data_IF_022662023624
#
_entry.id   IF_022662023624
#
_cell.length_a   1.000
_cell.length_b   1.000
_cell.length_c   1.000
_cell.angle_alpha   90.00
_cell.angle_beta   90.00
_cell.angle_gamma   90.00
#
_symmetry.space_group_name_H-M   'P 1'
#
loop_
_entity.id
_entity.type
_entity.pdbx_description
1 polymer ?
#
# COMPACT_ATOMS: atom_id res chain seq x y z
N UNK A 1 47.68 -17.74 -2.90
CA UNK A 1 46.68 -17.37 -1.69
C UNK A 1 46.01 -16.59 -1.54
N UNK A 2 44.65 -16.66 -1.56
CA UNK A 2 43.59 -15.66 -1.07
C UNK A 2 44.26 -15.01 0.22
N UNK A 3 44.15 -13.64 -0.21
CA UNK A 3 44.38 -12.43 1.27
C UNK A 3 43.05 -12.25 1.85
N UNK A 4 42.78 -13.13 3.43
CA UNK A 4 41.91 -13.06 3.70
C UNK A 4 41.28 -11.13 4.22
N UNK A 5 40.58 -10.43 3.84
CA UNK A 5 40.87 -8.82 3.87
C UNK A 5 39.46 -9.04 4.71
N UNK A 6 39.69 -9.05 6.07
CA UNK A 6 38.17 -8.89 6.63
C UNK A 6 37.91 -7.20 7.54
N UNK A 7 37.04 -6.48 6.92
CA UNK A 7 36.74 -5.42 7.44
C UNK A 7 35.19 -5.22 8.07
N UNK A 8 35.15 -4.33 9.37
CA UNK A 8 34.28 -4.34 10.28
C UNK A 8 33.44 -2.90 9.59
N UNK A 9 32.57 -3.02 9.57
CA UNK A 9 31.82 -1.31 9.01
C UNK A 9 30.21 -1.41 10.03
N UNK A 10 29.81 -0.37 10.06
CA UNK A 10 28.35 -0.11 10.88
C UNK A 10 27.30 0.91 10.04
N UNK A 11 26.32 0.69 9.73
CA UNK A 11 25.33 1.54 9.23
C UNK A 11 24.11 1.54 10.04
N UNK A 12 23.53 3.17 9.92
CA UNK A 12 22.51 3.07 11.08
C UNK A 12 21.38 4.07 10.31
N UNK A 13 20.37 3.00 10.01
CA UNK A 13 19.41 3.42 8.96
C UNK A 13 18.60 4.11 10.08
N UNK A 14 18.26 5.35 9.73
CA UNK A 14 17.44 6.88 10.57
C UNK A 14 15.91 6.92 9.76
N UNK A 15 14.81 7.06 10.52
CA UNK A 15 13.34 6.92 10.41
C UNK A 15 12.80 5.67 9.60
N UNK A 16 13.29 4.75 9.74
CA UNK A 16 12.76 3.14 9.75
C UNK A 16 11.38 3.48 9.23
N UNK A 17 10.52 3.46 10.25
CA UNK A 17 9.26 3.45 10.35
C UNK A 17 8.39 4.35 8.97
N UNK A 18 9.27 5.69 8.80
CA UNK A 18 8.72 6.38 7.57
C UNK A 18 9.58 6.39 6.20
N UNK A 19 10.23 5.43 5.69
CA UNK A 19 10.95 4.40 4.79
C UNK A 19 9.86 3.87 4.53
N UNK A 20 9.04 4.48 3.36
CA UNK A 20 7.72 4.45 2.28
C UNK A 20 8.16 3.48 1.13
N UNK A 21 8.87 2.52 1.53
CA UNK A 21 8.93 1.20 0.76
C UNK A 21 10.21 1.79 -0.24
N UNK A 22 10.97 3.00 0.42
CA UNK A 22 12.22 2.99 -0.06
C UNK A 22 13.51 1.65 0.44
N UNK A 23 14.47 1.24 -1.16
CA UNK A 23 15.18 0.50 -0.18
C UNK A 23 15.99 1.44 0.45
N UNK A 24 16.76 0.91 1.47
CA UNK A 24 17.73 1.82 1.83
C UNK A 24 19.59 1.17 1.32
N UNK A 25 19.90 2.26 1.35
CA UNK A 25 21.46 1.84 1.15
C UNK A 25 22.38 2.53 1.98
N UNK A 26 23.30 1.57 2.26
CA UNK A 26 24.70 2.17 3.03
C UNK A 26 25.78 2.96 2.02
N UNK A 27 26.63 3.79 2.93
CA UNK A 27 27.86 4.06 2.02
C UNK A 27 28.54 3.11 1.49
N UNK A 28 28.78 3.13 0.22
CA UNK A 28 30.49 1.82 -0.11
C UNK A 28 31.22 2.00 0.04
N UNK A 29 31.77 0.90 0.80
CA UNK A 29 33.17 0.47 1.58
C UNK A 29 34.10 -0.64 0.24
N UNK A 30 35.43 -0.01 0.85
CA UNK A 30 35.88 -1.15 -0.17
C UNK A 30 36.93 -1.92 0.55
N UNK A 31 36.51 -3.62 0.44
CA UNK A 31 36.90 -4.71 0.89
C UNK A 31 37.35 -5.44 -0.20
N UNK A 32 38.98 -5.44 0.28
CA UNK A 32 39.89 -6.55 -1.04
C UNK A 32 39.46 -5.38 -2.00
N UNK A 33 39.76 -5.54 -3.50
CA UNK A 33 39.39 -4.84 -4.74
C UNK A 33 37.73 -4.65 -5.13
N UNK A 34 36.99 -4.94 -4.52
CA UNK A 34 35.48 -4.51 -4.32
C UNK A 34 34.64 -3.37 -3.57
N UNK A 35 34.15 -2.94 -3.91
CA UNK A 35 33.37 -1.88 -3.53
C UNK A 35 31.97 -2.32 -2.91
N UNK A 36 31.87 -2.57 -1.66
CA UNK A 36 30.77 -3.26 -1.22
C UNK A 36 29.62 -2.63 -0.35
N UNK A 37 28.53 -2.59 -0.42
CA UNK A 37 27.24 -2.06 0.43
C UNK A 37 26.19 -3.26 0.50
N UNK A 38 25.58 -2.60 1.85
CA UNK A 38 24.24 -3.11 2.23
C UNK A 38 22.82 -2.73 1.69
N UNK A 39 22.33 -3.35 1.35
CA UNK A 39 21.17 -3.21 0.77
C UNK A 39 19.96 -3.82 1.89
N UNK A 40 18.76 -2.29 2.71
CA UNK A 40 18.11 -3.25 3.24
C UNK A 40 16.73 -2.92 2.60
N UNK A 41 15.55 -3.95 2.87
CA UNK A 41 14.37 -3.89 2.20
C UNK A 41 13.14 -4.33 3.28
N UNK A 42 13.05 -3.59 3.83
CA UNK A 42 11.72 -3.25 4.71
C UNK A 42 10.45 -4.16 4.05
N UNK A 43 10.31 -5.17 5.19
CA UNK A 43 9.16 -5.58 4.76
C UNK A 43 7.65 -5.94 5.19
N UNK A 44 6.90 -5.99 4.79
CA UNK A 44 4.87 -5.20 4.73
C UNK A 44 4.58 -5.81 5.27
N UNK A 45 4.70 -7.00 6.71
CA UNK A 45 4.23 -7.27 7.75
C UNK A 45 4.30 -6.84 8.76
N UNK A 46 3.12 -7.36 9.62
CA UNK A 46 3.17 -7.26 11.33
C UNK A 46 4.39 -7.45 12.18
N UNK A 47 5.41 -7.69 11.52
CA UNK A 47 7.04 -8.90 11.98
C UNK A 47 7.39 -7.16 11.71
N UNK A 48 8.49 -6.95 12.53
CA UNK A 48 9.35 -6.04 12.28
C UNK A 48 11.02 -6.75 11.12
N UNK A 49 10.65 -6.91 10.31
CA UNK A 49 10.91 -8.11 9.44
C UNK A 49 12.12 -7.03 8.70
N UNK A 50 13.36 -6.82 8.95
CA UNK A 50 14.07 -5.62 7.76
C UNK A 50 14.83 -7.46 7.20
N UNK A 51 14.49 -7.24 5.50
CA UNK A 51 15.48 -8.25 5.28
C UNK A 51 17.26 -7.69 4.44
N UNK A 52 18.03 -7.69 5.02
CA UNK A 52 19.38 -7.20 4.73
C UNK A 52 20.09 -8.12 3.51
N UNK A 53 21.02 -7.53 2.62
CA UNK A 53 21.86 -7.83 1.47
C UNK A 53 22.86 -7.26 1.78
N UNK A 54 24.12 -7.93 1.09
CA UNK A 54 25.28 -7.46 1.09
C UNK A 54 25.40 -7.58 -0.84
N UNK A 55 25.70 -6.21 -1.49
CA UNK A 55 25.66 -6.47 -2.73
C UNK A 55 27.40 -5.37 -3.02
N UNK A 56 28.36 -5.39 -4.16
CA UNK A 56 29.28 -4.42 -4.79
C UNK A 56 28.48 -3.81 -5.71
N UNK A 57 29.14 -2.61 -5.10
CA UNK A 57 28.55 -1.14 -5.62
C UNK A 57 29.23 -0.95 -7.08
N UNK A 58 30.12 -1.48 -7.72
CA UNK A 58 30.50 -1.17 -8.83
C UNK A 58 30.32 -2.30 -9.49
N UNK A 59 29.45 -2.22 -10.52
CA UNK A 59 28.69 -3.24 -11.74
C UNK A 59 29.57 -3.33 -12.64
N UNK A 60 30.96 -2.55 -12.88
CA UNK A 60 31.69 -2.56 -14.07
C UNK A 60 32.85 -3.64 -13.69
N UNK A 61 33.23 -4.53 -12.92
CA UNK A 61 34.30 -5.75 -12.58
C UNK A 61 33.82 -6.48 -13.47
N UNK A 62 33.66 -6.52 -14.62
CA UNK A 62 33.03 -8.00 -14.97
C UNK A 62 34.92 -8.68 -15.59
N UNK A 63 35.45 -8.83 -14.07
CA UNK A 63 35.96 -10.43 -13.89
C UNK A 63 34.60 -11.30 -13.45
N UNK A 64 34.42 -12.67 -14.25
CA UNK A 64 33.76 -13.90 -14.01
C UNK A 64 34.50 -14.60 -12.61
N UNK A 65 34.91 -14.11 -12.10
CA UNK A 65 36.04 -14.69 -10.59
C UNK A 65 34.64 -14.65 -9.70
N UNK A 66 34.38 -15.64 -8.96
CA UNK A 66 34.00 -16.02 -7.62
C UNK A 66 34.27 -15.40 -6.56
N UNK A 67 33.65 -14.48 -6.42
CA UNK A 67 33.59 -13.25 -5.31
C UNK A 67 33.06 -14.43 -3.79
N UNK A 68 33.77 -14.86 -2.66
CA UNK A 68 33.06 -15.35 -1.69
C UNK A 68 33.04 -14.46 -0.70
N UNK A 69 32.48 -13.85 -0.01
CA UNK A 69 32.22 -13.08 1.40
C UNK A 69 31.33 -14.02 2.37
N UNK A 70 31.94 -13.84 3.51
CA UNK A 70 31.48 -14.32 4.67
C UNK A 70 30.78 -13.14 5.63
N UNK A 71 29.97 -12.89 6.13
CA UNK A 71 29.55 -12.07 7.35
C UNK A 71 28.89 -12.88 8.24
N UNK A 72 29.46 -11.90 9.46
CA UNK A 72 28.65 -11.89 11.00
C UNK A 72 28.50 -10.65 11.04
N UNK A 73 27.08 -10.66 11.66
CA UNK A 73 26.31 -9.81 11.90
C UNK A 73 26.51 -9.84 13.58
N UNK A 74 27.20 -9.13 14.26
CA UNK A 74 27.82 -8.64 15.54
C UNK A 74 26.46 -7.89 16.29
N UNK A 75 26.05 -7.07 15.84
CA UNK A 75 24.82 -6.04 16.62
C UNK A 75 23.94 -5.71 16.01
N UNK A 76 22.89 -5.11 16.16
CA UNK A 76 21.34 -5.01 16.12
C UNK A 76 20.96 -3.39 17.21
N UNK A 77 20.58 -2.44 17.11
CA UNK A 77 20.75 -1.66 17.85
C UNK A 77 19.03 -1.24 17.56
N UNK A 78 17.88 -1.27 18.00
CA UNK A 78 16.83 -0.34 18.22
C UNK A 78 15.99 0.15 19.11
N UNK A 79 16.18 1.34 18.96
CA UNK A 79 15.68 2.43 20.13
C UNK A 79 13.92 3.04 19.71
N UNK A 80 13.53 2.48 20.80
CA UNK A 80 11.80 2.51 20.27
C UNK A 80 11.49 3.55 21.14
N UNK A 81 10.83 4.84 20.97
CA UNK A 81 10.94 5.88 21.58
C UNK A 81 9.47 6.06 21.83
N UNK A 82 8.75 5.29 23.10
CA UNK A 82 7.58 5.17 23.31
C UNK A 82 6.50 6.65 24.37
N UNK A 83 6.15 7.49 23.60
CA UNK A 83 5.64 8.39 24.56
C UNK A 83 4.07 8.96 24.76
N UNK A 84 3.32 8.26 25.82
CA UNK A 84 2.45 8.46 26.64
C UNK A 84 0.85 9.28 25.67
N UNK A 85 -0.04 8.35 26.14
CA UNK A 85 -1.48 8.67 26.64
C UNK A 85 -1.95 10.20 27.04
N UNK A 86 -3.30 10.65 26.75
CA UNK A 86 -3.30 11.81 28.09
C UNK A 86 -5.58 11.21 27.65
N UNK A 87 -6.07 11.16 29.04
CA UNK A 87 -7.34 11.08 29.30
C UNK A 87 -8.05 13.09 29.54
N UNK A 88 -9.37 12.94 29.71
CA UNK A 88 -10.69 12.42 30.10
C UNK A 88 -11.20 13.47 29.54
N UNK A 89 -12.56 13.19 29.51
CA UNK A 89 -13.56 13.95 30.33
C UNK A 89 -14.98 13.97 29.84
N UNK A 90 -15.95 13.36 30.87
CA UNK A 90 -17.39 13.42 30.85
C UNK A 90 -17.93 13.69 31.88
N UNK A 91 -19.18 14.74 31.75
CA UNK A 91 -20.81 14.80 32.91
C UNK A 91 -21.69 16.09 32.10
N UNK A 92 -23.12 16.06 32.51
CA UNK A 92 -24.32 15.60 31.92
C UNK A 92 -25.31 16.59 31.77
N UNK A 93 -26.25 15.96 30.87
CA UNK A 93 -28.20 16.56 31.22
C UNK A 93 -28.27 17.70 31.57
N UNK A 94 -29.63 18.28 30.53
CA UNK A 94 -30.63 18.44 31.30
C UNK A 94 -32.30 18.24 29.64
N UNK A 95 -33.23 17.57 30.61
CA UNK A 95 -34.53 17.06 29.97
C UNK A 95 -35.54 18.20 29.62
N UNK A 96 -36.18 18.12 29.04
CA UNK A 96 -37.61 18.86 29.12
C UNK A 96 -38.50 18.43 27.88
N UNK A 97 -39.55 18.43 27.81
CA UNK A 97 -41.21 17.51 27.16
C UNK A 97 -42.06 17.91 27.03
N UNK A 98 -43.11 17.90 26.53
CA UNK A 98 -44.43 18.10 25.83
C UNK A 98 -44.50 18.16 24.59
N UNK A 99 -45.27 18.34 23.91
CA UNK A 99 -46.11 17.47 23.51
C UNK A 99 -47.47 17.38 22.43
N UNK A 100 -47.73 16.46 22.21
CA UNK A 100 -49.50 16.69 21.33
C UNK A 100 -49.68 16.79 19.88
N UNK A 101 -50.69 15.64 19.74
CA UNK A 101 -51.37 15.76 17.77
C UNK A 101 -51.11 14.73 17.23
N UNK A 102 -52.24 14.01 17.08
CA UNK A 102 -52.93 13.31 15.99
C UNK A 102 -53.44 14.29 15.49
N UNK A 103 -53.62 13.17 13.70
CA UNK A 103 -53.73 12.42 12.79
C UNK A 103 -54.05 12.97 11.72
N UNK A 104 -53.82 12.36 10.33
CA UNK A 104 -54.42 12.52 9.09
C UNK A 104 -53.43 12.15 7.83
N UNK A 105 -53.85 11.06 7.70
CA UNK A 105 -53.96 10.45 6.32
C UNK A 105 -54.13 11.52 5.27
N UNK A 106 -53.35 11.88 4.15
CA UNK A 106 -54.05 11.89 2.67
C UNK A 106 -53.17 10.88 1.57
N UNK A 107 -53.90 10.09 1.13
CA UNK A 107 -53.47 9.05 -0.27
C UNK A 107 -53.00 9.76 -1.10
N UNK A 108 -51.93 9.84 -1.84
CA UNK A 108 -51.09 10.38 -2.80
C UNK A 108 -51.07 9.06 -3.50
N UNK A 109 -51.73 8.37 -4.55
CA UNK A 109 -51.62 7.72 -5.81
C UNK A 109 -50.83 7.73 -6.63
N UNK A 110 -49.67 7.84 -6.94
CA UNK A 110 -48.92 7.45 -7.66
C UNK A 110 -48.25 6.66 -7.94
N UNK A 111 -48.12 6.27 -9.49
CA UNK A 111 -47.29 4.89 -9.77
C UNK A 111 -46.32 4.35 -9.47
N UNK A 112 -46.31 3.72 -8.74
CA UNK A 112 -44.71 2.80 -7.83
C UNK A 112 -45.18 1.29 -8.31
N UNK A 113 -43.83 0.78 -9.07
CA UNK A 113 -43.36 -0.45 -9.19
C UNK A 113 -43.26 -0.73 -7.74
N UNK A 114 -43.69 -1.08 -7.06
CA UNK A 114 -43.56 -1.23 -6.03
C UNK A 114 -42.16 -2.09 -5.63
N UNK A 115 -40.85 -0.97 -5.26
CA UNK A 115 -40.24 -1.78 -4.60
C UNK A 115 -39.92 -2.11 -3.09
N UNK A 116 -40.52 -3.46 -2.97
CA UNK A 116 -40.67 -4.35 -1.89
C UNK A 116 -39.71 -4.02 -0.92
N UNK A 117 -40.26 -3.75 0.76
CA UNK A 117 -39.22 -2.73 1.52
C UNK A 117 -39.56 -3.84 2.75
N UNK A 118 -38.51 -4.30 3.40
CA UNK A 118 -38.68 -5.14 4.96
C UNK A 118 -38.34 -4.76 5.60
N UNK A 119 -38.97 -4.26 7.01
CA UNK A 119 -38.19 -3.64 8.31
C UNK A 119 -36.60 -5.00 8.91
N UNK A 120 -35.94 -4.49 9.02
CA UNK A 120 -34.51 -5.33 9.46
C UNK A 120 -34.30 -4.43 10.85
N UNK A 121 -34.10 -4.96 12.07
CA UNK A 121 -33.96 -4.45 12.74
C UNK A 121 -34.59 -2.56 13.70
N UNK A 122 -35.90 -2.68 12.88
CA UNK A 122 -36.48 -1.19 12.57
C UNK A 122 -35.95 -0.37 11.71
N UNK A 123 -35.15 -0.78 10.50
CA UNK A 123 -34.80 0.11 9.30
C UNK A 123 -35.63 -0.94 8.47
N UNK A 124 -36.12 0.35 7.94
CA UNK A 124 -37.31 -0.12 6.17
C UNK A 124 -35.87 0.14 5.18
N UNK A 125 -35.84 -1.68 4.50
CA UNK A 125 -34.44 -1.46 3.35
C UNK A 125 -35.38 -1.73 2.12
N UNK A 126 -34.51 -2.01 1.46
CA UNK A 126 -35.30 -2.63 -0.09
C UNK A 126 -34.94 -4.26 0.02
N UNK A 127 -35.65 -5.04 -0.55
CA UNK A 127 -35.55 -6.92 -0.23
C UNK A 127 -34.32 -7.12 -0.54
N UNK A 128 -34.02 -6.43 -1.84
CA UNK A 128 -32.37 -6.97 -2.21
C UNK A 128 -31.21 -6.67 -1.37
N UNK A 129 -31.68 -5.60 -0.02
CA UNK A 129 -30.72 -5.22 0.47
C UNK A 129 -30.78 -6.31 1.92
N UNK A 130 -31.82 -6.78 2.15
CA UNK A 130 -32.49 -7.25 3.60
C UNK A 130 -31.06 -7.97 3.96
N UNK A 131 -30.33 -9.07 3.34
CA UNK A 131 -29.30 -9.61 3.32
C UNK A 131 -27.85 -9.27 3.62
N UNK A 132 -27.56 -8.34 3.18
CA UNK A 132 -26.45 -7.25 3.91
C UNK A 132 -26.90 -6.60 5.39
N UNK A 133 -27.87 -6.23 5.57
CA UNK A 133 -28.17 -5.49 6.56
C UNK A 133 -28.33 -6.12 7.62
N UNK A 134 -28.41 -7.70 7.38
CA UNK A 134 -28.61 -8.90 8.52
C UNK A 134 -27.74 -9.01 8.89
N UNK A 135 -26.33 -9.45 7.88
CA UNK A 135 -25.58 -9.77 7.96
C UNK A 135 -24.16 -8.47 8.38
N UNK A 136 -24.30 -7.32 8.53
CA UNK A 136 -24.07 -6.41 9.37
C UNK A 136 -24.07 -6.22 11.04
N UNK A 137 -25.72 -6.40 10.88
CA UNK A 137 -26.08 -6.57 12.60
C UNK A 137 -25.66 -8.20 13.38
N UNK A 138 -25.57 -8.97 12.40
CA UNK A 138 -24.56 -10.36 12.94
C UNK A 138 -23.41 -9.92 13.57
N UNK A 139 -22.50 -9.36 12.43
CA UNK A 139 -21.35 -8.80 12.65
C UNK A 139 -20.99 -8.20 13.95
N UNK A 140 -21.44 -7.14 13.41
CA UNK A 140 -21.56 -5.73 14.83
C UNK A 140 -23.19 -5.38 14.92
N UNK A 141 -23.74 -6.24 16.08
CA UNK A 141 -24.87 -6.32 16.60
C UNK A 141 -25.21 -4.94 17.37
N UNK A 142 -24.00 -4.06 17.90
CA UNK A 142 -24.25 -2.78 18.60
C UNK A 142 -23.82 -1.88 17.40
N UNK A 143 -23.90 -1.74 16.04
CA UNK A 143 -23.93 -0.56 15.35
C UNK A 143 -24.67 0.50 15.52
N UNK A 144 -26.26 0.22 15.78
CA UNK A 144 -26.85 0.93 15.87
C UNK A 144 -27.60 1.39 16.87
N UNK A 145 -26.83 0.93 18.35
CA UNK A 145 -26.95 0.95 19.63
C UNK A 145 -27.28 3.19 20.13
N UNK A 146 -26.53 3.47 19.43
CA UNK A 146 -26.71 5.03 20.34
C UNK A 146 -27.61 5.59 18.87
N UNK A 147 -27.66 5.00 17.58
CA UNK A 147 -28.76 5.95 16.67
C UNK A 147 -30.06 5.92 16.95
N UNK A 148 -30.82 7.60 17.22
CA UNK A 148 -31.16 7.86 17.74
C UNK A 148 -32.86 8.19 16.60
N UNK A 149 -32.69 8.37 15.56
CA UNK A 149 -33.64 8.82 14.38
C UNK A 149 -34.73 8.17 14.49
N UNK A 150 -36.08 8.93 14.57
CA UNK A 150 -37.24 7.74 14.65
C UNK A 150 -37.96 8.55 13.50
N UNK A 151 -37.69 8.94 12.56
CA UNK A 151 -38.33 9.41 11.24
C UNK A 151 -38.09 8.59 10.08
N UNK A 152 -38.67 7.43 9.85
CA UNK A 152 -38.67 6.52 8.94
C UNK A 152 -37.13 6.71 7.44
N UNK A 153 -37.86 7.75 6.85
CA UNK A 153 -36.94 8.26 5.47
C UNK A 153 -35.73 8.42 6.32
N UNK A 154 -35.21 8.69 7.14
CA UNK A 154 -33.56 9.39 7.99
C UNK A 154 -33.41 8.15 7.84
N UNK A 155 -33.88 6.93 8.93
CA UNK A 155 -33.65 5.79 9.13
C UNK A 155 -33.31 5.09 7.75
N UNK A 156 -34.05 5.03 6.53
CA UNK A 156 -33.82 4.47 5.04
C UNK A 156 -32.63 4.77 4.97
N UNK A 157 -32.67 6.81 4.76
CA UNK A 157 -31.28 6.86 4.27
C UNK A 157 -30.07 6.58 4.72
N UNK A 158 -30.20 6.73 6.19
CA UNK A 158 -28.78 6.32 6.70
C UNK A 158 -28.63 4.85 6.29
N UNK A 159 -29.33 3.93 6.59
CA UNK A 159 -29.01 2.89 5.97
C UNK A 159 -28.14 2.35 4.79
N UNK A 160 -29.06 2.92 3.75
CA UNK A 160 -28.46 2.87 2.53
C UNK A 160 -27.30 3.89 1.99
N UNK A 161 -26.93 5.27 2.86
CA UNK A 161 -25.63 5.02 2.65
C UNK A 161 -24.76 4.72 3.91
N UNK A 162 -24.86 3.59 4.55
CA UNK A 162 -23.94 2.82 5.31
C UNK A 162 -23.77 1.90 4.32
N UNK A 163 -24.69 1.44 3.59
CA UNK A 163 -24.25 -0.21 2.75
C UNK A 163 -23.45 0.41 1.10
N UNK A 164 -23.73 1.78 1.09
CA UNK A 164 -23.10 2.53 -0.01
C UNK A 164 -21.63 2.53 0.28
N UNK A 165 -21.63 3.19 1.23
CA UNK A 165 -20.23 3.15 1.86
C UNK A 165 -19.13 1.84 1.85
N UNK A 166 -19.96 0.80 2.30
CA UNK A 166 -19.70 -0.46 2.66
C UNK A 166 -18.97 -1.07 1.63
N UNK A 167 -20.10 -1.19 0.55
CA UNK A 167 -19.97 -1.22 -0.99
C UNK A 167 -18.66 -0.76 -1.75
N UNK A 168 -18.19 0.59 -1.12
CA UNK A 168 -17.17 1.55 -1.90
C UNK A 168 -15.97 0.99 -0.74
N UNK A 169 -16.46 0.83 -0.17
CA UNK A 169 -14.83 -0.01 0.90
C UNK A 169 -14.85 -1.47 0.78
N UNK A 170 -15.33 -2.04 -0.23
CA UNK A 170 -15.14 -3.21 -0.51
C UNK A 170 -15.19 -3.76 -2.39
N UNK A 171 -14.68 -2.25 -2.67
CA UNK A 171 -14.27 -2.50 -4.14
C UNK A 171 -12.52 -2.67 -4.46
N UNK A 172 -12.22 -2.95 -5.50
CA UNK A 172 -10.70 -3.32 -5.71
C UNK A 172 -9.96 -2.01 -5.50
N UNK A 173 -8.52 -2.40 -5.32
CA UNK A 173 -7.96 -1.04 -4.91
C UNK A 173 -7.62 -0.63 -5.96
N UNK A 174 -8.08 -1.39 -7.23
CA UNK A 174 -7.61 -0.61 -8.52
C UNK A 174 -8.50 0.49 -8.77
N UNK A 175 -9.84 -0.23 -8.33
CA UNK A 175 -10.57 0.98 -9.25
C UNK A 175 -11.28 2.24 -7.98
N UNK A 176 -10.76 1.93 -6.40
CA UNK A 176 -10.31 3.49 -5.39
C UNK A 176 -9.29 4.22 -6.08
N UNK A 177 -10.39 5.28 -6.14
CA UNK A 177 -9.22 6.43 -6.07
C UNK A 177 -9.16 6.81 -4.52
N UNK A 178 -7.96 7.97 -4.61
CA UNK A 178 -7.65 8.42 -3.26
C UNK A 178 -8.80 9.54 -2.82
N UNK A 179 -9.55 10.51 -4.08
CA UNK A 179 -10.70 11.07 -4.09
C UNK A 179 -11.81 10.05 -2.96
N UNK A 180 -11.93 8.91 -3.65
CA UNK A 180 -12.97 8.06 -2.94
C UNK A 180 -12.73 7.77 -1.59
N UNK A 181 -11.00 7.51 -0.64
CA UNK A 181 -10.77 7.26 0.29
C UNK A 181 -10.74 8.90 1.17
N UNK A 182 -10.99 9.74 0.54
CA UNK A 182 -11.69 10.86 1.45
C UNK A 182 -12.62 10.90 1.56
N UNK A 183 -13.38 10.88 0.71
CA UNK A 183 -14.95 10.88 0.75
C UNK A 183 -15.01 10.08 1.07
N UNK A 184 -14.58 8.76 1.48
CA UNK A 184 -15.32 7.90 2.43
C UNK A 184 -15.30 8.13 3.93
N UNK A 185 -13.99 8.91 4.22
CA UNK A 185 -13.34 9.27 5.34
C UNK A 185 -14.81 10.25 6.09
N UNK A 186 -15.33 11.14 5.15
CA UNK A 186 -16.40 12.10 5.64
C UNK A 186 -17.10 11.77 5.92
N UNK A 187 -17.64 10.57 5.04
CA UNK A 187 -18.91 9.77 4.86
C UNK A 187 -18.60 9.13 6.50
N UNK A 188 -17.57 8.43 6.72
CA UNK A 188 -17.77 7.87 8.19
C UNK A 188 -18.10 8.68 9.37
N UNK A 189 -17.33 9.79 9.08
CA UNK A 189 -17.55 11.16 9.83
C UNK A 189 -19.26 11.36 10.00
N UNK A 190 -19.97 11.51 9.23
CA UNK A 190 -21.56 11.26 9.27
C UNK A 190 -22.08 10.75 9.82
N UNK A 191 -22.02 9.12 9.32
CA UNK A 191 -22.45 8.04 9.89
C UNK A 191 -22.12 8.19 11.30
N UNK A 192 -20.90 8.15 11.99
CA UNK A 192 -21.02 8.29 13.35
C UNK A 192 -21.50 9.24 14.01
N UNK A 193 -21.31 10.70 13.57
CA UNK A 193 -22.27 11.74 13.90
C UNK A 193 -23.87 11.06 14.24
N UNK A 194 -24.23 9.98 13.42
CA UNK A 194 -25.39 9.83 13.08
C UNK A 194 -26.26 9.13 14.54
N UNK A 195 -24.95 8.13 15.25
CA UNK A 195 -24.84 7.19 16.42
C UNK A 195 -24.62 5.83 15.68
N UNK A 196 -23.91 5.59 14.71
CA UNK A 196 -23.33 4.47 14.32
C UNK A 196 -22.18 4.08 14.69
N UNK A 197 -22.13 3.08 15.68
CA UNK A 197 -20.53 2.72 15.62
C UNK A 197 -20.16 2.06 14.55
N UNK A 198 -19.15 2.67 14.24
CA UNK A 198 -18.02 2.52 13.08
C UNK A 198 -16.94 2.19 12.64
N UNK A 199 -16.35 2.49 14.26
CA UNK A 199 -14.98 1.82 14.70
C UNK A 199 -13.93 0.90 13.51
N UNK A 200 -14.79 -0.03 13.45
CA UNK A 200 -14.55 -1.59 12.48
C UNK A 200 -14.07 -0.46 11.03
N UNK A 201 -15.19 0.21 10.20
CA UNK A 201 -15.06 0.63 9.12
C UNK A 201 -13.76 1.66 8.94
N UNK A 202 -13.81 2.29 9.96
CA UNK A 202 -13.10 3.76 10.51
C UNK A 202 -11.42 2.44 10.06
N UNK A 203 -11.22 1.41 11.14
CA UNK A 203 -9.89 0.86 10.95
C UNK A 203 -9.76 0.21 9.55
N UNK A 204 -10.89 -0.08 8.80
CA UNK A 204 -10.44 -1.12 7.58
C UNK A 204 -10.32 -0.31 6.56
N UNK A 205 -10.89 1.15 6.56
CA UNK A 205 -10.42 2.41 5.70
C UNK A 205 -9.31 2.34 5.77
N UNK A 206 -8.77 2.67 6.92
CA UNK A 206 -7.42 3.19 7.55
C UNK A 206 -5.82 1.92 6.60
N UNK A 207 -6.92 0.84 6.82
CA UNK A 207 -5.58 -0.22 5.80
C UNK A 207 -5.93 0.06 4.79
N UNK A 208 -6.87 0.09 4.29
CA UNK A 208 -7.51 0.64 2.62
C UNK A 208 -5.84 1.83 2.17
N UNK A 209 -6.05 2.32 3.06
CA UNK A 209 -5.04 3.87 2.81
C UNK A 209 -3.71 3.45 2.32
N UNK A 210 -3.28 2.51 3.82
CA UNK A 210 -1.77 2.39 3.67
C UNK A 210 -2.13 1.26 2.38
N UNK A 211 -2.84 0.37 1.85
CA UNK A 211 -2.38 -0.64 0.96
C UNK A 211 -2.48 0.19 -0.68
N UNK A 212 -3.04 1.43 -0.61
CA UNK A 212 -3.06 2.44 -1.73
C UNK A 212 -2.09 3.15 -1.89
N UNK A 213 -0.87 3.80 -0.58
CA UNK A 213 0.16 3.96 -0.88
C UNK A 213 1.08 2.75 -1.43
N UNK A 214 0.95 1.80 -0.71
CA UNK A 214 2.22 0.61 -1.38
C UNK A 214 1.77 0.49 -2.80
N UNK A 215 0.99 0.21 -3.29
CA UNK A 215 0.55 0.05 -4.44
C UNK A 215 1.12 0.94 -5.43
N UNK A 216 0.99 2.30 -4.96
CA UNK A 216 1.39 3.18 -5.83
C UNK A 216 2.98 3.47 -5.76
N UNK A 217 4.05 2.80 -4.60
CA UNK A 217 5.08 2.65 -4.25
C UNK A 217 5.07 1.79 -4.97
N UNK A 218 5.26 0.73 -5.17
CA UNK A 218 5.47 -0.20 -5.96
C UNK A 218 5.34 -0.33 -7.42
N UNK A 219 4.11 0.84 -7.85
CA UNK A 219 4.37 1.02 -8.95
C UNK A 219 5.38 2.16 -9.77
N UNK A 220 5.96 2.91 -9.00
CA UNK A 220 6.74 3.75 -9.08
C UNK A 220 7.95 3.11 -9.23
N UNK A 221 8.60 2.24 -8.46
CA UNK A 221 9.40 1.08 -8.66
C UNK A 221 9.72 0.19 -9.65
N UNK A 222 8.67 0.09 -10.25
CA UNK A 222 8.59 -0.45 -11.38
C UNK A 222 8.83 0.36 -12.69
N UNK A 223 8.35 1.20 -12.84
CA UNK A 223 8.91 2.47 -13.75
C UNK A 223 10.21 2.38 -13.63
N UNK A 224 10.88 2.34 -12.63
CA UNK A 224 12.57 3.09 -12.58
C UNK A 224 12.88 1.45 -13.03
N UNK A 225 12.83 0.50 -12.53
CA UNK A 225 13.43 -1.23 -13.20
C UNK A 225 12.74 -1.21 -14.20
N UNK A 226 12.00 -0.65 -15.49
CA UNK A 226 11.77 -0.68 -16.40
C UNK A 226 12.68 0.24 -17.38
N UNK A 227 13.03 1.39 -16.51
CA UNK A 227 13.80 2.94 -17.51
C UNK A 227 15.25 2.26 -17.28
N UNK A 228 15.62 1.24 -16.14
CA UNK A 228 17.13 0.73 -16.08
C UNK A 228 17.33 -0.32 -16.99
N UNK A 229 16.66 -1.17 -17.06
CA UNK A 229 16.05 -2.38 -18.35
C UNK A 229 16.31 -1.77 -19.87
N UNK A 230 15.91 -0.75 -19.90
CA UNK A 230 16.25 -0.11 -20.95
C UNK A 230 17.45 0.33 -21.33
N UNK A 231 18.08 1.16 -20.50
CA UNK A 231 19.28 1.81 -20.42
C UNK A 231 20.53 0.18 -20.59
N UNK A 232 19.78 -0.50 -20.01
CA UNK A 232 20.94 -1.91 -20.00
C UNK A 232 21.01 -2.48 -21.69
N UNK A 233 19.61 -2.76 -22.05
CA UNK A 233 19.44 -3.05 -23.28
C UNK A 233 20.29 -2.42 -24.48
N UNK A 234 20.01 -0.95 -24.50
CA UNK A 234 20.56 0.40 -25.05
C UNK A 234 22.54 -0.49 -25.47
N UNK A 235 22.88 -0.20 -24.03
CA UNK A 235 24.44 -0.75 -24.01
C UNK A 235 24.95 -1.93 -24.02
N UNK A 236 24.07 -3.18 -24.16
CA UNK A 236 24.22 -4.22 -25.08
C UNK A 236 24.02 -4.22 -26.19
N UNK A 237 23.00 -3.67 -26.95
CA UNK A 237 23.38 -3.55 -28.29
C UNK A 237 24.53 -2.30 -29.31
N UNK A 238 24.94 -1.62 -28.20
CA UNK A 238 26.34 -0.85 -28.25
C UNK A 238 27.29 -1.91 -27.97
N UNK A 239 27.46 -2.44 -27.40
CA UNK A 239 28.51 -3.90 -27.14
C UNK A 239 28.65 -4.34 -28.49
N UNK A 240 27.39 -5.25 -28.79
CA UNK A 240 27.04 -6.23 -29.71
C UNK A 240 27.66 -5.19 -31.50
N UNK A 241 27.06 -4.28 -31.60
CA UNK A 241 27.71 -3.46 -32.74
C UNK A 241 29.56 -3.56 -32.89
N UNK A 242 29.94 -2.98 -31.32
CA UNK A 242 31.45 -2.70 -31.34
C UNK A 242 31.94 -4.45 -31.81
N UNK A 243 31.66 -5.42 -30.89
CA UNK A 243 32.15 -7.16 -31.33
C UNK A 243 31.68 -6.99 -32.51
N UNK A 244 31.15 -7.30 -33.28
CA UNK A 244 30.51 -7.19 -34.81
C UNK A 244 32.05 -6.58 -35.41
N UNK A 245 32.52 -5.24 -35.58
CA UNK A 245 32.94 -4.37 -35.94
C UNK A 245 34.83 -5.22 -35.40
N UNK A 246 34.84 -4.83 -34.28
CA UNK A 246 36.21 -5.71 -33.95
C UNK A 246 36.46 -7.39 -34.81
N UNK A 247 35.26 -8.33 -34.83
CA UNK A 247 35.10 -9.30 -35.56
C UNK A 247 35.54 -9.50 -37.33
N UNK A 248 35.01 -8.31 -37.67
CA UNK A 248 35.07 -7.95 -38.96
C UNK A 248 36.62 -7.42 -39.43
N UNK A 249 37.21 -6.67 -38.48
CA UNK A 249 38.84 -6.47 -38.61
C UNK A 249 39.82 -7.17 -38.46
N UNK A 250 39.28 -8.42 -37.63
CA UNK A 250 40.32 -9.20 -37.51
C UNK A 250 39.94 -10.30 -38.51
N UNK A 251 38.98 -10.76 -39.47
CA UNK A 251 38.76 -11.44 -40.72
C UNK A 251 39.28 -10.63 -41.60
N UNK A 252 39.12 -9.35 -41.94
CA UNK A 252 40.16 -8.61 -42.84
C UNK A 252 42.04 -8.83 -42.84
N UNK A 253 41.93 -8.63 -41.38
CA UNK A 253 43.84 -9.14 -41.09
C UNK A 253 43.99 -10.10 -41.24
N UNK A 254 43.08 -11.16 -41.33
CA UNK A 254 43.61 -13.48 -41.54
C UNK A 254 43.35 -13.42 -42.90
N UNK A 255 42.93 -12.09 -43.84
CA UNK A 255 42.60 -12.32 -45.12
C UNK A 255 43.80 -12.27 -46.23
N UNK A 256 44.46 -13.10 -46.47
CA UNK A 256 45.65 -13.42 -47.05
C UNK A 256 45.99 -12.47 -48.31
N UNK A 257 46.58 -11.65 -48.42
CA UNK A 257 46.89 -10.83 -49.48
C UNK A 257 47.02 -11.58 -50.83
N UNK A 258 46.18 -10.99 -52.20
CA UNK A 258 46.55 -11.52 -52.74
C UNK A 258 47.67 -11.28 -53.72
N UNK A 259 47.97 -12.41 -54.97
CA UNK A 259 49.52 -12.74 -55.25
C UNK A 259 49.81 -11.41 -56.28
N UNK A 260 48.16 -10.12 -56.71
CA UNK A 260 48.78 -9.17 -57.29
C UNK A 260 48.93 -8.15 -56.67
N UNK A 261 48.76 -7.99 -55.26
CA UNK A 261 49.19 -6.70 -54.32
C UNK A 261 50.25 -6.89 -53.82
N UNK A 262 51.03 -8.09 -53.86
CA UNK A 262 52.73 -8.18 -53.45
C UNK A 262 53.56 -8.06 -55.01
N UNK A 263 53.19 -7.94 -55.73
CA UNK A 263 54.33 -7.50 -56.65
C UNK A 263 54.20 -5.72 -57.37
#
# INVERSE_FOLDING_TARGET
MAMQVGKKFSWVIKDFPSLQCEICYSAPVLIGDCKWRLCAYPKEDKVDDLSLYLEVADSESYRMEKIFAEVDVLEVIATLDESEESEESRRPVKKSKHGGGEESIDSLKEAHLGKETMDVNGFQVLVSQVESVRRIFEMHPDIAVDFRAKNQHLRKACMSFLLSLIETLCMSLKDLSNEDLVEADVALTYVRDAGFKVDWLEKKLEILKEKKEKEKCSLILLEEMKEKLLELKQKCSDLDALVEKEEAELLAIRTPSSFVDVL
#
